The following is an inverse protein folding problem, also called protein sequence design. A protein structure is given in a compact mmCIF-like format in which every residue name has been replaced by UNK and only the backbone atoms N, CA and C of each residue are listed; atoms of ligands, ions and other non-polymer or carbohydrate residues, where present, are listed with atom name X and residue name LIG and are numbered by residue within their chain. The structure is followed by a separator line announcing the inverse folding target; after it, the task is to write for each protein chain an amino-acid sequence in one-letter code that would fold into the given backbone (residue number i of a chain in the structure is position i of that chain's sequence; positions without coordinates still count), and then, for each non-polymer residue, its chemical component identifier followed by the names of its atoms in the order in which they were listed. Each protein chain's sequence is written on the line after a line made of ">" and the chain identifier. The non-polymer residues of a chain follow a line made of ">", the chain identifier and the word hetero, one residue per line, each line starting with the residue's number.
data_IF_525126591770
#
_entry.id   IF_525126591770
#
_cell.length_a   1.000
_cell.length_b   1.000
_cell.length_c   1.000
_cell.angle_alpha   90.00
_cell.angle_beta   90.00
_cell.angle_gamma   90.00
#
_symmetry.space_group_name_H-M   'P 1'
#
loop_
_entity.id
_entity.type
_entity.pdbx_description
1 polymer ?
#
# COMPACT_ATOMS: atom_id res chain seq x y z
N UNK A 1 -7.91 5.53 -17.18
CA UNK A 1 -9.32 5.90 -16.44
C UNK A 1 -9.37 6.92 -15.43
N UNK A 2 -10.30 7.63 -15.14
CA UNK A 2 -10.44 8.91 -14.84
C UNK A 2 -10.33 8.91 -13.25
N UNK A 3 -9.53 9.91 -12.68
CA UNK A 3 -9.12 10.00 -10.88
C UNK A 3 -10.90 9.58 -10.42
N UNK A 4 -11.81 9.94 -10.96
CA UNK A 4 -13.61 10.02 -10.43
C UNK A 4 -13.98 8.54 -10.13
N UNK A 5 -13.52 7.67 -11.08
CA UNK A 5 -13.88 6.23 -10.75
C UNK A 5 -12.96 5.60 -10.30
N UNK A 6 -11.59 5.89 -9.90
CA UNK A 6 -11.10 5.42 -8.49
C UNK A 6 -11.85 5.46 -7.62
N UNK A 7 -12.09 6.72 -7.45
CA UNK A 7 -12.79 7.24 -5.86
C UNK A 7 -13.90 6.69 -5.44
N UNK A 8 -14.40 6.44 -6.56
CA UNK A 8 -15.84 5.79 -6.34
C UNK A 8 -16.20 4.39 -6.37
N UNK A 9 -15.10 3.62 -6.76
CA UNK A 9 -14.90 1.85 -6.60
C UNK A 9 -14.05 2.06 -4.94
N UNK A 10 -12.90 2.94 -4.44
CA UNK A 10 -12.86 2.72 -3.50
C UNK A 10 -13.61 3.00 -2.06
N UNK A 11 -14.94 3.83 -1.74
CA UNK A 11 -16.07 4.19 -1.29
C UNK A 11 -16.48 2.75 -1.22
N UNK A 12 -16.74 2.12 -1.93
CA UNK A 12 -17.24 0.74 -2.01
C UNK A 12 -16.63 -0.71 -1.17
N UNK A 13 -15.32 -0.40 -1.60
CA UNK A 13 -14.78 -1.09 -0.73
C UNK A 13 -14.47 -1.02 0.54
N UNK A 14 -14.16 0.26 1.16
CA UNK A 14 -14.17 1.15 2.19
C UNK A 14 -15.44 0.51 3.77
N UNK A 15 -16.72 0.28 2.78
CA UNK A 15 -18.04 0.22 2.88
C UNK A 15 -17.88 -1.31 3.15
N UNK A 16 -17.27 -2.13 2.18
CA UNK A 16 -16.90 -3.43 2.54
C UNK A 16 -16.58 -3.68 3.77
N UNK A 17 -15.44 -3.25 3.82
CA UNK A 17 -14.23 -3.71 5.07
C UNK A 17 -15.21 -3.28 6.17
N UNK A 18 -15.31 -1.99 6.55
CA UNK A 18 -16.30 -1.76 7.58
C UNK A 18 -18.03 -2.42 7.76
N UNK A 19 -18.33 -3.22 7.05
CA UNK A 19 -19.72 -4.39 7.09
C UNK A 19 -18.88 -5.64 7.96
N UNK A 20 -17.77 -6.00 7.10
CA UNK A 20 -17.37 -7.22 7.50
C UNK A 20 -16.47 -6.73 8.80
N UNK A 21 -16.02 -5.44 9.48
CA UNK A 21 -15.41 -5.56 10.76
C UNK A 21 -16.99 -5.53 11.61
N UNK A 22 -17.80 -4.93 11.20
CA UNK A 22 -19.00 -4.64 12.03
C UNK A 22 -19.76 -6.09 12.05
N UNK A 23 -19.92 -7.09 11.04
CA UNK A 23 -20.56 -8.19 11.43
C UNK A 23 -19.78 -8.96 11.89
N UNK A 24 -18.14 -9.35 12.03
CA UNK A 24 -17.32 -9.69 13.12
C UNK A 24 -17.68 -9.79 14.46
N UNK A 25 -18.01 -8.71 14.90
CA UNK A 25 -18.49 -7.74 16.22
C UNK A 25 -20.03 -8.28 16.59
N UNK A 26 -20.61 -8.14 15.79
CA UNK A 26 -22.15 -8.50 15.71
C UNK A 26 -22.76 -10.00 15.84
N UNK A 27 -22.27 -10.40 14.82
CA UNK A 27 -22.62 -11.90 14.99
C UNK A 27 -22.52 -12.54 16.22
N UNK A 28 -21.44 -12.93 16.95
CA UNK A 28 -21.88 -13.42 18.43
C UNK A 28 -23.00 -12.61 19.50
N UNK A 29 -23.01 -11.20 19.12
CA UNK A 29 -24.35 -10.85 20.14
C UNK A 29 -25.55 -10.89 19.90
N UNK A 30 -26.06 -10.89 18.37
CA UNK A 30 -26.98 -10.90 17.79
C UNK A 30 -27.61 -12.11 18.26
N UNK A 31 -26.54 -13.83 17.24
CA UNK A 31 -26.87 -14.78 17.52
C UNK A 31 -27.08 -15.18 19.16
N UNK A 32 -26.61 -14.64 20.16
CA UNK A 32 -26.72 -14.60 21.85
C UNK A 32 -28.09 -14.26 22.60
N UNK A 33 -28.12 -12.56 21.77
CA UNK A 33 -29.40 -11.97 22.12
C UNK A 33 -30.55 -12.45 21.79
N UNK A 34 -30.76 -12.83 20.83
CA UNK A 34 -31.64 -12.87 19.88
C UNK A 34 -32.81 -14.40 20.16
N UNK A 35 -31.56 -15.58 20.94
CA UNK A 35 -32.62 -16.37 21.73
C UNK A 35 -32.66 -16.28 23.42
N UNK A 36 -31.73 -15.19 23.58
CA UNK A 36 -32.27 -15.18 25.04
C UNK A 36 -33.52 -14.38 25.43
N UNK A 37 -33.78 -13.00 24.03
CA UNK A 37 -34.56 -12.23 24.34
C UNK A 37 -35.87 -13.25 24.55
N UNK A 38 -35.94 -14.20 23.10
CA UNK A 38 -36.97 -14.78 23.13
C UNK A 38 -37.37 -15.97 23.95
N UNK A 39 -36.38 -16.37 24.60
CA UNK A 39 -36.28 -16.95 25.70
C UNK A 39 -36.94 -16.37 27.12
N UNK A 40 -36.43 -15.18 26.99
CA UNK A 40 -36.73 -14.39 28.34
C UNK A 40 -38.62 -13.93 28.32
N UNK A 41 -39.50 -13.61 27.16
CA UNK A 41 -40.48 -13.64 26.69
C UNK A 41 -41.18 -14.61 26.90
N UNK A 42 -40.55 -16.08 26.37
CA UNK A 42 -41.40 -17.60 26.57
C UNK A 42 -42.00 -17.47 28.18
N UNK A 43 -40.65 -17.00 28.95
CA UNK A 43 -40.75 -17.48 30.62
C UNK A 43 -41.46 -16.62 30.79
N UNK A 44 -41.69 -15.22 30.44
CA UNK A 44 -42.69 -13.97 31.34
C UNK A 44 -44.37 -14.44 31.05
N UNK A 45 -43.84 -15.37 29.74
CA UNK A 45 -45.34 -15.40 29.20
C UNK A 45 -46.17 -17.02 30.16
N UNK A 46 -45.19 -18.18 30.09
CA UNK A 46 -45.93 -19.00 29.85
C UNK A 46 -45.12 -20.04 31.24
N UNK A 47 -44.17 -19.50 32.04
CA UNK A 47 -43.71 -19.85 33.25
C UNK A 47 -44.77 -19.57 34.59
N UNK A 48 -45.97 -19.91 34.22
CA UNK A 48 -46.79 -20.48 35.53
C UNK A 48 -46.58 -21.47 36.39
N UNK A 49 -45.67 -22.00 35.98
CA UNK A 49 -45.39 -23.41 36.63
C UNK A 49 -44.39 -23.85 36.87
N UNK A 50 -43.72 -24.29 37.97
CA UNK A 50 -42.10 -24.80 37.90
C UNK A 50 -41.76 -25.60 36.84
N UNK A 51 -42.23 -26.39 36.72
CA UNK A 51 -41.98 -28.00 35.36
C UNK A 51 -41.70 -26.99 33.97
N UNK A 52 -42.82 -25.86 33.49
CA UNK A 52 -42.84 -25.59 32.45
C UNK A 52 -41.83 -23.78 32.61
N UNK A 53 -41.63 -23.40 33.98
CA UNK A 53 -40.21 -22.45 33.71
C UNK A 53 -38.87 -23.25 33.90
N UNK A 54 -39.07 -24.10 34.32
CA UNK A 54 -37.74 -25.04 34.12
C UNK A 54 -37.23 -25.32 32.35
N UNK A 55 -38.61 -25.94 32.10
CA UNK A 55 -37.96 -26.39 30.71
C UNK A 55 -37.85 -25.26 29.75
N UNK A 56 -38.38 -24.42 29.99
CA UNK A 56 -38.17 -23.04 29.31
C UNK A 56 -36.84 -22.49 28.97
N UNK A 57 -36.45 -22.56 30.77
CA UNK A 57 -34.74 -22.16 31.24
C UNK A 57 -33.99 -23.27 30.42
N UNK A 58 -34.25 -24.23 30.61
CA UNK A 58 -33.48 -25.39 29.98
C UNK A 58 -32.96 -25.05 28.67
N UNK A 59 -34.08 -25.40 27.49
CA UNK A 59 -33.89 -25.42 26.18
C UNK A 59 -33.74 -23.85 25.69
N UNK A 60 -33.47 -22.94 26.43
CA UNK A 60 -33.43 -21.20 26.53
C UNK A 60 -31.90 -21.36 26.43
N UNK A 61 -31.49 -21.81 27.26
CA UNK A 61 -29.98 -22.05 28.08
C UNK A 61 -29.47 -23.08 26.73
N UNK A 62 -29.64 -24.07 25.89
CA UNK A 62 -29.22 -24.46 25.61
C UNK A 62 -29.05 -24.30 23.77
N UNK A 63 -30.35 -23.62 23.90
CA UNK A 63 -30.46 -22.70 22.26
C UNK A 63 -29.30 -21.36 22.67
N UNK A 64 -29.09 -20.96 23.14
CA UNK A 64 -28.46 -19.42 23.65
C UNK A 64 -26.68 -19.98 23.51
N UNK A 65 -26.75 -21.15 24.35
CA UNK A 65 -25.05 -21.74 23.92
C UNK A 65 -25.09 -21.69 22.76
N UNK A 66 -25.59 -22.90 21.78
CA UNK A 66 -25.80 -23.16 20.58
C UNK A 66 -25.42 -21.97 19.63
N UNK A 67 -26.20 -20.93 19.88
CA UNK A 67 -26.61 -19.61 19.07
C UNK A 67 -24.85 -18.82 19.40
N UNK A 68 -24.41 -19.08 20.96
CA UNK A 68 -23.07 -18.24 20.80
C UNK A 68 -21.99 -19.06 20.33
N UNK A 69 -22.17 -20.21 20.11
CA UNK A 69 -20.96 -20.67 19.60
C UNK A 69 -21.00 -20.60 17.90
N UNK A 70 -22.08 -20.65 17.49
CA UNK A 70 -22.24 -20.25 16.39
C UNK A 70 -21.91 -19.26 15.53
N UNK A 71 -22.08 -17.92 16.63
CA UNK A 71 -21.94 -16.72 16.23
C UNK A 71 -20.30 -16.33 16.78
N UNK A 72 -19.69 -17.10 17.55
CA UNK A 72 -18.04 -17.20 17.43
C UNK A 72 -17.53 -17.78 16.47
N UNK A 73 -17.82 -18.98 15.82
CA UNK A 73 -17.56 -19.45 14.18
C UNK A 73 -17.58 -18.28 13.20
N UNK A 74 -18.96 -17.99 13.45
CA UNK A 74 -19.01 -16.61 12.68
C UNK A 74 -18.03 -15.54 12.55
N UNK A 75 -17.94 -15.14 13.79
CA UNK A 75 -17.35 -14.39 14.17
C UNK A 75 -15.51 -14.33 13.49
N UNK A 76 -15.25 -15.15 14.16
CA UNK A 76 -13.66 -15.84 13.02
C UNK A 76 -13.38 -15.71 11.63
N UNK A 77 -14.81 -16.70 10.92
CA UNK A 77 -14.58 -16.01 9.78
C UNK A 77 -14.61 -14.61 8.95
N UNK A 78 -15.48 -13.72 9.89
CA UNK A 78 -15.57 -12.34 9.08
C UNK A 78 -14.66 -11.70 9.45
N UNK A 79 -13.83 -12.41 11.27
CA UNK A 79 -12.43 -11.60 11.69
C UNK A 79 -11.70 -12.17 10.01
N UNK A 80 -11.34 -12.98 10.41
CA UNK A 80 -10.80 -13.70 9.00
C UNK A 80 -10.70 -12.95 7.38
N UNK A 81 -11.67 -12.67 6.94
CA UNK A 81 -12.33 -12.15 5.86
C UNK A 81 -11.35 -10.77 5.98
N UNK A 82 -11.86 -10.29 7.07
CA UNK A 82 -11.32 -8.61 7.22
C UNK A 82 -9.88 -8.73 7.43
N UNK A 83 -9.57 -9.64 8.11
CA UNK A 83 -8.08 -9.25 7.87
C UNK A 83 -7.14 -9.65 6.41
N UNK A 84 -7.66 -10.56 5.81
CA UNK A 84 -7.33 -10.90 4.34
C UNK A 84 -7.68 -9.64 3.38
N UNK A 85 -8.87 -9.03 3.61
CA UNK A 85 -9.58 -7.63 2.52
C UNK A 85 -8.32 -6.84 3.20
N UNK A 86 -8.13 -6.43 4.32
CA UNK A 86 -7.20 -5.53 4.84
C UNK A 86 -6.04 -5.24 3.84
N UNK A 87 -5.52 -6.81 3.85
CA UNK A 87 -3.83 -6.98 3.49
C UNK A 87 -3.77 -6.25 2.25
N UNK A 88 -4.87 -7.04 1.20
CA UNK A 88 -5.10 -6.83 -0.04
C UNK A 88 -5.27 -5.21 -0.21
N UNK A 89 -5.93 -4.41 0.58
CA UNK A 89 -6.09 -3.06 0.11
C UNK A 89 -5.22 -2.33 0.57
N UNK A 90 -4.03 -2.92 1.53
CA UNK A 90 -3.05 -2.04 1.69
C UNK A 90 -2.08 -2.10 0.66
N UNK A 91 -1.72 -3.55 -0.23
CA UNK A 91 -0.88 -3.76 -1.15
C UNK A 91 -1.58 -2.95 -2.12
N UNK A 92 -3.09 -2.86 -2.70
CA UNK A 92 -3.52 -1.93 -4.01
C UNK A 92 -2.47 -0.57 -3.31
N UNK A 93 -3.37 -0.09 -2.06
CA UNK A 93 -2.77 1.45 -1.69
C UNK A 93 -0.92 1.11 -2.18
N UNK A 94 -0.13 0.91 -1.63
CA UNK A 94 1.10 0.93 -1.68
C UNK A 94 1.45 0.53 -3.32
N UNK A 95 0.66 0.21 -4.06
CA UNK A 95 1.10 -0.54 -5.53
C UNK A 95 0.74 0.99 -6.34
N UNK A 96 -0.36 2.08 -5.57
CA UNK A 96 -0.53 3.21 -5.87
C UNK A 96 0.50 4.37 -5.72
N UNK A 97 1.66 3.62 -5.02
CA UNK A 97 1.95 5.00 -3.75
C UNK A 97 1.14 5.44 -2.98
N UNK A 98 1.99 5.82 -1.82
CA UNK A 98 1.19 5.91 -0.33
C UNK A 98 0.52 7.20 -0.35
N UNK A 99 -0.36 7.68 0.29
CA UNK A 99 -1.02 9.39 0.33
C UNK A 99 -0.82 9.37 1.93
N UNK A 100 -0.95 11.09 2.18
CA UNK A 100 -0.62 11.57 3.09
C UNK A 100 -1.64 10.96 4.32
N UNK A 101 -3.28 11.08 3.55
CA UNK A 101 -4.65 10.52 4.01
C UNK A 101 -4.45 9.54 4.35
N UNK A 102 -3.98 8.46 3.53
CA UNK A 102 -3.81 6.79 3.66
C UNK A 102 -2.42 6.23 4.67
N UNK A 103 -2.18 7.02 5.71
CA UNK A 103 -0.99 7.00 6.30
C UNK A 103 -1.52 6.02 7.66
N UNK A 104 -2.50 6.21 8.20
CA UNK A 104 -3.46 5.44 9.17
C UNK A 104 -3.34 3.86 8.60
N UNK A 105 -3.85 3.44 7.28
CA UNK A 105 -3.62 2.24 6.99
C UNK A 105 -2.21 1.54 7.17
N UNK A 106 -1.23 2.27 7.24
CA UNK A 106 0.47 2.09 7.61
C UNK A 106 0.54 2.21 9.00
N UNK A 107 0.53 2.62 9.85
CA UNK A 107 0.54 2.99 11.31
C UNK A 107 1.21 2.15 11.67
N UNK A 108 0.88 0.56 11.65
CA UNK A 108 2.42 -0.51 12.16
C UNK A 108 3.25 -0.13 11.61
N UNK A 109 3.53 -0.01 10.21
CA UNK A 109 4.63 0.37 9.59
C UNK A 109 5.91 1.33 9.97
N UNK A 110 4.87 2.48 10.75
CA UNK A 110 5.68 3.48 11.69
C UNK A 110 6.56 2.97 12.37
N UNK A 111 8.03 3.85 12.42
CA UNK A 111 8.56 3.48 13.92
C UNK A 111 8.05 4.72 14.92
N UNK A 112 8.28 4.26 16.22
CA UNK A 112 7.68 4.72 17.45
C UNK A 112 8.00 6.22 17.24
N UNK A 113 9.52 6.61 16.71
CA UNK A 113 9.44 7.99 16.51
C UNK A 113 8.39 9.24 16.03
N UNK A 114 8.27 8.24 14.61
CA UNK A 114 7.27 8.75 13.51
C UNK A 114 6.03 9.27 14.41
N UNK A 115 5.40 8.00 14.92
CA UNK A 115 3.79 7.91 16.02
C UNK A 115 4.13 9.16 17.03
N UNK A 116 5.10 9.55 17.41
CA UNK A 116 5.22 10.19 18.38
C UNK A 116 4.99 11.83 18.00
N UNK A 117 6.10 11.54 16.99
CA UNK A 117 6.15 13.27 16.34
C UNK A 117 5.40 13.77 15.32
N UNK A 118 4.04 12.51 14.73
CA UNK A 118 2.43 13.12 14.49
C UNK A 118 1.84 13.31 15.29
N UNK A 119 1.79 12.99 16.34
CA UNK A 119 0.65 13.57 17.31
C UNK A 119 1.44 14.60 18.32
N UNK A 120 2.46 14.69 18.45
CA UNK A 120 3.19 16.28 18.76
C UNK A 120 3.14 17.05 17.77
N UNK A 121 3.13 16.87 16.08
CA UNK A 121 3.04 18.04 15.38
C UNK A 121 1.10 18.30 14.93
N UNK A 122 0.46 17.24 15.73
CA UNK A 122 -0.89 17.62 15.43
C UNK A 122 -1.13 19.02 16.29
N UNK A 123 -0.54 18.67 17.95
CA UNK A 123 -0.76 19.75 18.37
C UNK A 123 -0.59 21.32 18.30
N UNK A 124 0.75 20.99 17.18
CA UNK A 124 2.00 22.53 17.23
C UNK A 124 0.88 23.38 16.29
N UNK A 125 1.37 22.28 15.10
CA UNK A 125 1.00 23.41 13.35
C UNK A 125 0.63 21.99 12.82
N UNK A 126 -0.64 22.54 11.96
CA UNK A 126 -1.56 22.09 11.20
C UNK A 126 -0.22 21.71 9.34
N UNK A 127 0.14 22.87 8.97
CA UNK A 127 0.94 22.91 8.11
C UNK A 127 1.92 22.28 7.88
N UNK A 128 2.59 21.81 9.24
CA UNK A 128 4.20 21.14 9.17
C UNK A 128 3.60 19.58 9.23
N UNK A 129 2.48 19.18 10.00
CA UNK A 129 2.26 18.06 10.27
C UNK A 129 1.59 17.47 8.74
N UNK A 130 0.90 18.17 7.94
CA UNK A 130 0.65 17.67 6.57
C UNK A 130 2.04 17.35 5.74
N UNK A 131 3.00 18.44 5.59
CA UNK A 131 4.34 18.36 4.84
C UNK A 131 5.21 16.86 5.53
N UNK A 132 4.51 16.48 6.80
CA UNK A 132 5.33 15.42 7.71
C UNK A 132 4.80 14.13 7.44
N UNK A 133 3.72 13.81 7.29
CA UNK A 133 2.67 12.91 6.50
C UNK A 133 2.86 12.45 4.98
N UNK A 134 2.96 13.86 4.15
CA UNK A 134 3.31 13.40 2.88
C UNK A 134 4.97 12.70 2.56
N UNK A 135 5.65 13.94 3.91
CA UNK A 135 7.34 12.90 3.46
C UNK A 135 7.27 11.67 4.08
N UNK A 136 6.29 11.00 5.42
CA UNK A 136 6.70 9.71 5.89
C UNK A 136 6.06 8.87 4.77
N UNK A 137 4.64 9.29 4.19
CA UNK A 137 4.10 8.52 3.35
C UNK A 137 5.11 8.21 1.71
N UNK A 138 5.66 9.28 1.60
CA UNK A 138 6.94 8.89 0.32
C UNK A 138 8.16 7.95 0.96
N UNK A 139 8.47 7.89 2.24
CA UNK A 139 9.58 7.27 2.72
C UNK A 139 9.15 5.94 3.05
N UNK A 140 7.95 5.70 3.19
CA UNK A 140 7.55 4.18 3.27
C UNK A 140 7.02 3.93 1.91
N UNK A 141 6.46 4.40 0.95
CA UNK A 141 6.82 3.95 -0.30
C UNK A 141 7.89 3.55 -0.76
N UNK A 142 9.03 4.49 -0.56
CA UNK A 142 10.28 4.04 -1.10
C UNK A 142 10.90 2.73 -0.29
N UNK A 143 10.60 2.29 1.14
CA UNK A 143 10.89 1.68 1.46
C UNK A 143 10.52 0.13 1.19
N UNK A 144 9.15 0.28 0.97
CA UNK A 144 8.64 -1.00 0.28
C UNK A 144 8.90 -1.19 -1.05
N UNK A 145 8.81 -0.48 -1.76
CA UNK A 145 9.61 -0.67 -3.35
C UNK A 145 11.11 -1.21 -3.34
N UNK A 146 11.84 -0.50 -2.41
CA UNK A 146 13.20 -1.54 -1.95
C UNK A 146 13.18 -2.73 -1.30
N UNK A 147 11.87 -2.99 -0.34
CA UNK A 147 11.75 -4.47 -0.45
C UNK A 147 11.47 -5.29 -1.40
N UNK A 148 10.11 -4.34 -2.20
CA UNK A 148 9.84 -5.54 -3.33
C UNK A 148 10.59 -5.79 -4.43
N UNK A 149 11.57 -5.19 -4.97
CA UNK A 149 12.78 -4.93 -5.75
C UNK A 149 13.63 -6.18 -5.17
N UNK A 150 13.69 -6.21 -3.78
CA UNK A 150 14.87 -7.37 -3.01
C UNK A 150 14.26 -8.72 -3.25
N UNK A 151 12.91 -9.07 -3.54
CA UNK A 151 12.68 -10.19 -3.81
C UNK A 151 12.05 -10.31 -5.03
N UNK A 152 12.37 -9.75 -5.57
CA UNK A 152 12.02 -9.89 -7.42
C UNK A 152 13.15 -9.96 -7.48
N UNK A 153 14.52 -9.20 -7.44
CA UNK A 153 15.85 -9.82 -7.69
C UNK A 153 16.20 -11.37 -7.34
N UNK A 154 15.76 -11.51 -6.20
CA UNK A 154 15.97 -12.78 -5.78
C UNK A 154 15.04 -14.03 -6.36
N UNK A 155 14.04 -13.94 -7.06
CA UNK A 155 12.93 -14.72 -7.65
C UNK A 155 13.84 -14.72 -9.30
N UNK A 156 14.36 -13.47 -9.71
CA UNK A 156 15.04 -13.47 -10.73
C UNK A 156 16.04 -14.11 -10.94
N UNK A 157 16.98 -14.28 -9.86
CA UNK A 157 17.97 -15.12 -9.98
C UNK A 157 17.88 -16.70 -9.36
N UNK A 158 16.70 -16.81 -8.61
CA UNK A 158 16.59 -18.38 -8.63
C UNK A 158 15.96 -18.47 -10.34
N UNK A 159 15.12 -17.88 -11.09
CA UNK A 159 15.01 -18.35 -12.20
C UNK A 159 16.44 -18.69 -13.42
N UNK A 160 17.26 -17.74 -13.04
CA UNK A 160 18.34 -17.79 -13.72
C UNK A 160 19.24 -18.71 -13.64
N UNK A 161 18.97 -19.18 -12.50
CA UNK A 161 19.68 -20.73 -12.32
C UNK A 161 19.30 -21.91 -12.47
N UNK A 162 17.95 -22.11 -12.41
CA UNK A 162 16.96 -23.34 -13.13
C UNK A 162 17.29 -22.93 -14.81
N UNK A 163 17.45 -21.95 -15.33
CA UNK A 163 17.68 -22.01 -16.66
C UNK A 163 19.05 -22.26 -16.91
N UNK A 164 20.20 -22.40 -16.58
CA UNK A 164 21.61 -22.22 -16.70
C UNK A 164 21.87 -24.03 -17.10
N UNK A 165 20.74 -25.08 -16.44
CA UNK A 165 21.02 -26.41 -17.12
C UNK A 165 20.29 -26.75 -18.06
N UNK A 166 19.82 -25.76 -18.96
CA UNK A 166 18.75 -26.24 -20.03
C UNK A 166 19.06 -25.55 -21.10
N UNK A 167 19.61 -26.48 -22.20
CA UNK A 167 20.17 -26.03 -23.60
C UNK A 167 18.99 -25.68 -24.69
N UNK A 168 18.12 -25.41 -24.75
CA UNK A 168 17.40 -25.20 -25.61
C UNK A 168 17.14 -23.85 -26.40
N UNK A 169 17.17 -23.42 -27.41
CA UNK A 169 17.36 -21.92 -28.04
C UNK A 169 16.25 -21.07 -27.00
N UNK A 170 15.18 -21.27 -26.77
CA UNK A 170 14.16 -20.49 -26.08
C UNK A 170 14.88 -20.20 -24.57
N UNK A 171 15.38 -21.24 -24.14
CA UNK A 171 16.45 -20.93 -22.86
C UNK A 171 17.28 -19.50 -22.71
N UNK A 172 18.02 -19.56 -23.76
CA UNK A 172 18.80 -18.22 -24.31
C UNK A 172 17.98 -17.34 -24.31
N UNK A 173 17.01 -17.02 -25.10
CA UNK A 173 16.00 -15.91 -25.22
C UNK A 173 15.76 -15.61 -23.69
N UNK A 174 14.84 -16.38 -22.87
CA UNK A 174 14.62 -16.24 -21.69
C UNK A 174 15.56 -15.77 -20.82
N UNK A 175 16.96 -16.14 -20.72
CA UNK A 175 18.00 -15.58 -19.88
C UNK A 175 18.51 -14.24 -20.35
N UNK A 176 18.39 -13.67 -21.80
CA UNK A 176 18.62 -12.36 -21.87
C UNK A 176 17.46 -11.64 -21.43
N UNK A 177 15.91 -12.12 -21.07
CA UNK A 177 15.43 -11.08 -20.81
C UNK A 177 15.35 -11.28 -19.38
N UNK A 178 16.00 -11.72 -18.69
CA UNK A 178 16.09 -12.68 -17.24
C UNK A 178 17.20 -11.30 -16.88
N UNK A 179 18.10 -10.79 -17.60
CA UNK A 179 19.21 -10.12 -17.42
C UNK A 179 18.89 -8.95 -17.66
N UNK A 180 17.90 -8.51 -18.34
CA UNK A 180 17.28 -6.88 -18.91
C UNK A 180 16.42 -6.71 -17.48
N UNK A 181 15.83 -7.34 -17.11
CA UNK A 181 14.83 -7.40 -15.91
C UNK A 181 15.71 -6.99 -14.50
N UNK A 182 16.84 -8.03 -14.39
CA UNK A 182 17.64 -7.76 -13.74
C UNK A 182 18.37 -6.30 -13.25
N UNK A 183 18.42 -5.69 -14.10
CA UNK A 183 19.20 -4.34 -14.40
C UNK A 183 17.87 -3.22 -14.35
N UNK A 184 16.95 -3.60 -14.79
CA UNK A 184 15.82 -2.94 -14.30
C UNK A 184 15.48 -2.53 -13.10
N UNK A 185 15.33 -4.00 -12.13
CA UNK A 185 14.78 -4.04 -10.82
C UNK A 185 16.23 -3.14 -10.21
N UNK A 186 17.21 -3.36 -10.30
CA UNK A 186 18.71 -3.12 -9.65
C UNK A 186 18.38 -1.91 -9.90
N UNK A 187 17.79 -0.60 -10.81
CA UNK A 187 17.63 0.58 -11.44
C UNK A 187 16.68 1.09 -10.19
N UNK A 188 15.64 0.45 -10.40
CA UNK A 188 14.42 0.77 -9.91
C UNK A 188 14.44 0.67 -7.84
N UNK A 189 15.80 -0.05 -7.69
CA UNK A 189 16.13 -0.30 -6.16
C UNK A 189 17.03 0.96 -6.16
N UNK A 190 17.70 1.26 -6.58
CA UNK A 190 18.37 2.39 -6.48
C UNK A 190 18.14 3.79 -6.54
N UNK A 191 16.79 4.06 -7.22
CA UNK A 191 16.18 5.20 -7.40
C UNK A 191 15.45 5.18 -5.65
N UNK A 192 14.96 4.37 -5.77
CA UNK A 192 13.95 3.72 -4.17
C UNK A 192 14.93 4.00 -2.98
N UNK A 193 16.13 3.85 -3.33
CA UNK A 193 16.80 3.91 -2.25
C UNK A 193 17.58 5.57 -2.04
N UNK A 194 17.56 6.40 -3.07
CA UNK A 194 17.73 7.69 -2.94
C UNK A 194 16.65 8.23 -2.38
N UNK A 195 15.74 8.23 -2.74
CA UNK A 195 14.39 8.46 -2.66
C UNK A 195 13.82 8.18 -1.14
N UNK A 196 14.76 7.36 -0.29
CA UNK A 196 14.42 7.19 0.73
C UNK A 196 15.18 7.89 1.52
N UNK A 197 16.68 7.89 1.38
CA UNK A 197 17.34 8.81 1.62
C UNK A 197 16.94 10.58 1.73
N UNK A 198 16.57 11.14 0.66
CA UNK A 198 16.13 11.91 0.41
C UNK A 198 14.54 12.32 1.48
N UNK A 199 13.58 11.60 1.74
CA UNK A 199 13.03 11.39 2.71
C UNK A 199 12.99 11.64 4.25
N UNK A 200 13.86 10.93 4.21
CA UNK A 200 15.03 10.89 5.93
C UNK A 200 15.46 12.03 6.46
N UNK A 201 16.23 12.65 5.29
CA UNK A 201 16.69 13.70 5.32
C UNK A 201 15.57 14.88 5.83
N UNK A 202 14.40 15.24 4.72
CA UNK A 202 13.20 15.89 5.17
C UNK A 202 12.47 15.65 6.22
N UNK A 203 13.24 14.53 6.62
CA UNK A 203 11.71 14.30 7.90
C UNK A 203 12.91 15.19 9.34
N UNK A 204 14.05 14.75 9.07
CA UNK A 204 14.79 15.24 9.89
C UNK A 204 14.87 16.99 10.44
N UNK A 205 14.79 17.37 8.98
CA UNK A 205 14.72 19.09 8.97
C UNK A 205 13.38 19.47 9.31
N UNK A 206 12.24 18.77 8.83
CA UNK A 206 10.93 18.96 9.32
C UNK A 206 11.03 18.88 11.03
N UNK A 207 11.46 17.89 11.34
CA UNK A 207 11.34 17.66 13.06
C UNK A 207 12.74 18.32 14.04
N UNK A 208 13.51 19.04 13.40
CA UNK A 208 14.66 20.31 13.58
C UNK A 208 13.67 21.34 13.83
N UNK A 209 12.57 21.82 12.37
CA UNK A 209 12.19 22.80 12.41
C UNK A 209 11.31 22.84 13.84
N UNK A 210 10.28 22.17 14.08
CA UNK A 210 9.21 21.78 15.00
C UNK A 210 10.25 21.86 16.17
N UNK A 211 11.08 21.19 16.39
CA UNK A 211 11.89 21.23 17.87
C UNK A 211 12.16 22.94 18.49
N UNK A 212 12.82 23.64 17.07
CA UNK A 212 12.82 24.91 17.12
C UNK A 212 11.70 26.21 17.44
N UNK A 213 11.08 25.99 17.50
CA UNK A 213 9.42 26.41 17.82
C UNK A 213 9.26 27.61 17.36
N UNK A 214 10.10 28.07 15.85
CA UNK A 214 9.95 29.13 15.02
C UNK A 214 8.98 29.25 14.53
N UNK A 215 8.48 30.48 14.57
CA UNK A 215 6.81 31.37 14.02
C UNK A 215 6.75 30.78 12.69
N UNK A 216 5.21 31.10 11.75
CA UNK A 216 5.06 30.97 10.72
C UNK A 216 6.05 31.33 9.45
N UNK A 217 6.24 32.10 10.01
CA UNK A 217 7.41 33.17 8.61
C UNK A 217 8.64 32.06 8.49
N UNK A 218 8.98 31.52 9.80
CA UNK A 218 10.46 30.92 9.17
C UNK A 218 10.65 29.10 8.62
N UNK A 219 8.65 28.83 9.81
CA UNK A 219 8.55 27.29 8.98
C UNK A 219 8.09 27.74 7.46
N UNK A 220 7.30 29.17 6.56
CA UNK A 220 7.65 29.21 4.95
C UNK A 220 8.57 29.52 4.43
N UNK A 221 9.79 29.75 5.28
CA UNK A 221 11.45 29.84 4.13
C UNK A 221 11.79 28.53 4.16
N UNK A 222 11.68 28.06 5.13
CA UNK A 222 12.02 26.22 5.15
C UNK A 222 11.06 25.34 4.17
N UNK A 223 9.90 25.34 4.34
CA UNK A 223 9.41 24.89 3.29
C UNK A 223 9.35 25.44 2.01
N UNK A 224 9.59 26.89 1.45
CA UNK A 224 10.25 27.64 0.31
C UNK A 224 11.72 26.83 -0.04
N UNK A 225 12.72 27.02 0.61
CA UNK A 225 13.81 26.31 0.25
C UNK A 225 13.54 24.57 0.13
N UNK A 226 12.63 24.33 0.66
CA UNK A 226 12.37 22.66 0.27
C UNK A 226 11.84 22.26 -0.71
N UNK A 227 10.23 23.31 -1.19
CA UNK A 227 9.83 23.11 -2.64
C UNK A 227 10.79 23.76 -3.80
N UNK A 228 12.07 25.04 -3.70
CA UNK A 228 13.02 24.92 -4.44
C UNK A 228 13.68 23.85 -4.57
N UNK A 229 14.24 23.20 -4.09
CA UNK A 229 15.04 22.20 -3.80
C UNK A 229 14.50 20.91 -4.88
N UNK A 230 12.85 20.69 -4.61
CA UNK A 230 12.17 20.05 -4.76
C UNK A 230 11.71 19.68 -6.08
N UNK A 231 11.51 21.14 -6.76
CA UNK A 231 11.28 21.67 -8.00
C UNK A 231 12.77 21.69 -9.22
N UNK A 232 13.71 21.22 -8.39
CA UNK A 232 14.95 21.04 -9.54
C UNK A 232 15.25 19.49 -9.49
N UNK A 233 14.72 18.88 -9.02
CA UNK A 233 14.75 17.19 -9.19
C UNK A 233 13.94 16.82 -9.91
N UNK A 234 12.74 17.17 -10.07
CA UNK A 234 11.70 16.28 -11.28
C UNK A 234 12.81 17.17 -12.92
N UNK A 235 12.95 18.62 -12.81
CA UNK A 235 13.89 18.86 -13.93
C UNK A 235 15.19 17.92 -13.93
N UNK A 236 15.64 17.90 -13.22
CA UNK A 236 16.96 16.55 -13.20
C UNK A 236 16.62 15.23 -14.14
N UNK A 237 15.48 15.07 -13.40
CA UNK A 237 14.89 13.19 -14.08
C UNK A 237 13.91 13.82 -15.21
N UNK A 238 13.31 15.28 -15.64
CA UNK A 238 13.45 14.91 -17.16
C UNK A 238 14.36 15.37 -17.91
N UNK A 239 15.09 16.16 -17.61
CA UNK A 239 16.48 16.12 -18.29
C UNK A 239 17.33 14.46 -18.64
N UNK A 240 17.47 14.01 -17.63
CA UNK A 240 17.49 12.38 -17.97
C UNK A 240 16.86 12.04 -18.90
N UNK A 241 15.24 11.44 -18.51
CA UNK A 241 14.81 11.24 -19.24
C UNK A 241 14.42 11.97 -21.12
N UNK A 242 14.67 12.76 -20.99
CA UNK A 242 15.14 13.70 -22.54
C UNK A 242 16.39 13.17 -22.68
N UNK A 243 17.64 13.14 -21.65
CA UNK A 243 18.62 12.51 -22.34
C UNK A 243 18.62 11.22 -23.16
N UNK A 244 17.78 10.25 -22.23
CA UNK A 244 17.09 8.76 -22.99
C UNK A 244 16.80 8.91 -24.20
N UNK A 245 15.92 9.38 -24.13
CA UNK A 245 14.84 10.13 -25.17
C UNK A 245 15.64 10.25 -26.52
N UNK A 246 16.71 11.32 -26.42
CA UNK A 246 17.54 11.33 -27.13
C UNK A 246 18.46 10.68 -27.99
N UNK A 247 19.17 9.67 -26.44
CA UNK A 247 19.90 8.67 -27.02
C UNK A 247 19.24 7.71 -27.68
N UNK A 248 18.22 7.31 -27.40
CA UNK A 248 16.88 6.41 -28.07
C UNK A 248 16.48 7.07 -29.50
N UNK A 249 16.75 8.12 -29.95
CA UNK A 249 16.68 8.45 -31.58
C UNK A 249 17.88 8.35 -31.74
N UNK A 250 19.02 8.88 -31.35
CA UNK A 250 20.16 8.59 -31.93
C UNK A 250 20.23 7.44 -32.49
N UNK A 251 20.25 6.35 -31.63
CA UNK A 251 20.32 4.87 -32.20
C UNK A 251 19.44 4.45 -32.98
N UNK A 252 18.24 5.23 -33.09
CA UNK A 252 17.07 4.88 -34.09
C UNK A 252 17.42 5.15 -35.31
N UNK A 253 18.49 6.94 -35.41
CA UNK A 253 18.57 7.33 -36.35
C UNK A 253 20.00 6.70 -37.28
N UNK A 254 20.60 5.81 -36.15
CA UNK A 254 22.11 5.14 -36.54
C UNK A 254 21.26 3.80 -37.19
N UNK A 255 20.30 3.02 -36.83
CA UNK A 255 19.94 1.90 -37.15
C UNK A 255 19.10 2.31 -38.97
N UNK A 256 18.50 3.33 -38.81
CA UNK A 256 17.92 3.77 -40.10
C UNK A 256 19.19 4.15 -41.10
N UNK A 257 19.96 4.99 -41.08
CA UNK A 257 21.18 5.16 -41.94
C UNK A 257 21.79 4.10 -41.99
N UNK A 258 22.11 2.57 -41.27
CA UNK A 258 22.60 1.22 -41.58
C UNK A 258 21.59 0.68 -42.56
N UNK A 259 20.74 0.86 -42.66
CA UNK A 259 19.39 0.40 -43.63
C UNK A 259 19.35 1.07 -45.12
N UNK A 260 19.81 2.01 -44.94
CA UNK A 260 19.81 2.36 -46.38
C UNK A 260 21.22 2.07 -47.09
N UNK A 261 21.68 0.69 -47.99
CA UNK A 261 22.54 0.76 -48.55
C UNK A 261 22.33 1.54 -49.94
N UNK A 262 23.45 2.03 -49.93
CA UNK A 262 23.67 2.58 -51.32
C UNK A 262 22.99 2.41 -52.75
N UNK A 263 21.38 2.82 -52.97
CA UNK A 263 21.04 3.06 -54.65
C UNK A 263 21.57 4.19 -55.20
N UNK A 264 22.98 4.13 -55.54
CA UNK A 264 23.56 5.36 -56.23
C UNK A 264 24.70 4.89 -56.72
N UNK A 265 24.82 3.93 -57.50
CA UNK A 265 25.79 3.69 -58.41
C UNK A 265 25.02 2.58 -59.31
N UNK A 266 24.44 2.69 -60.39
CA UNK A 266 24.05 1.92 -61.48
C UNK A 266 23.32 2.60 -62.36
N UNK A 267 23.43 3.69 -63.21
CA UNK A 267 23.09 4.62 -64.19
C UNK A 267 24.85 5.22 -64.68
N UNK A 268 25.29 4.34 -65.79
CA UNK A 268 26.63 5.08 -66.42
C UNK A 268 26.78 3.52 -67.84
N UNK A 269 26.05 3.05 -68.65
CA UNK A 269 26.07 2.65 -69.81
C UNK A 269 25.26 2.64 -70.83
#
# INVERSE_FOLDING_TARGET
>A
MSELQKIGRDKRELVRGRNLKVAAYAAPVILTALPAIVTGILFVLFATTPPSAATILFFGFVITLVGFLKGLVLAGIFAYKHSNWSKEMRERIAAGGISADELDWFRNELTSHEKKALKDLERADVMLLDAYRETVASRLTASRIMKSSRREMQLTERRRLKLKGLKSENAQRFREEIEKDKVKIAGIRDEAQDMLIEAESRLQMIEAAALRGGGMADSEMALKKLSARASTLPLALEEAKVAREIVAELEQDEIDKEALPERGQLEGK
#
